data_IF_493593763793
#
_entry.id   IF_493593763793
#
_cell.length_a   1.000
_cell.length_b   1.000
_cell.length_c   1.000
_cell.angle_alpha   90.00
_cell.angle_beta   90.00
_cell.angle_gamma   90.00
#
_symmetry.space_group_name_H-M   'P 1'
#
loop_
_entity.id
_entity.type
_entity.pdbx_description
1 polymer ?
#
# COMPACT_ATOMS: atom_id res chain seq x y z
N UNK A 1 14.98 13.13 -38.30
CA UNK A 1 14.40 12.82 -39.36
C UNK A 1 13.73 13.76 -39.46
N UNK A 2 14.10 15.14 -40.34
CA UNK A 2 13.05 15.76 -40.56
C UNK A 2 12.11 16.28 -41.34
N UNK A 3 10.83 16.08 -41.14
CA UNK A 3 9.43 16.33 -41.57
C UNK A 3 9.06 17.64 -41.74
N UNK A 4 9.50 17.68 -43.33
CA UNK A 4 8.58 19.15 -44.56
C UNK A 4 7.29 18.45 -44.52
N UNK A 5 6.13 19.59 -43.53
CA UNK A 5 4.91 19.83 -43.95
C UNK A 5 4.58 20.85 -45.27
N UNK A 6 4.29 20.27 -46.21
CA UNK A 6 4.02 21.38 -47.44
C UNK A 6 2.89 21.86 -47.35
N UNK A 7 1.93 22.92 -47.22
CA UNK A 7 0.65 23.51 -47.26
C UNK A 7 0.33 23.61 -49.21
N UNK A 8 -0.68 22.91 -49.45
CA UNK A 8 -1.15 23.39 -50.71
C UNK A 8 -2.80 23.89 -50.23
N UNK A 9 -2.78 25.34 -50.42
CA UNK A 9 -4.29 26.01 -50.23
C UNK A 9 -5.39 25.48 -50.82
N UNK A 10 -6.41 24.83 -50.72
CA UNK A 10 -7.62 24.84 -51.39
C UNK A 10 -8.81 26.04 -51.08
N UNK A 11 -8.93 27.02 -51.29
CA UNK A 11 -9.85 27.96 -51.74
C UNK A 11 -11.24 27.47 -52.24
N UNK A 12 -12.38 26.76 -51.73
CA UNK A 12 -13.53 26.66 -51.74
C UNK A 12 -14.65 27.37 -50.79
N UNK A 13 -14.96 27.94 -50.76
CA UNK A 13 -16.35 28.63 -50.03
C UNK A 13 -17.39 27.70 -49.99
N UNK A 14 -17.60 27.33 -48.66
CA UNK A 14 -18.79 26.82 -48.20
C UNK A 14 -19.18 26.33 -46.39
N UNK A 15 -19.91 26.83 -45.86
CA UNK A 15 -20.19 26.77 -44.57
C UNK A 15 -20.25 25.13 -44.11
N UNK A 16 -19.53 24.72 -43.81
CA UNK A 16 -19.21 23.30 -43.70
C UNK A 16 -19.33 22.89 -42.43
N UNK A 17 -20.05 22.48 -41.42
CA UNK A 17 -19.90 22.11 -39.88
C UNK A 17 -18.43 20.94 -39.74
N UNK A 18 -17.61 21.70 -39.19
CA UNK A 18 -16.58 20.97 -38.34
C UNK A 18 -16.38 19.25 -37.57
N UNK A 19 -17.33 18.88 -37.78
CA UNK A 19 -17.23 17.73 -36.78
C UNK A 19 -15.52 17.02 -36.18
N UNK A 20 -15.48 17.45 -34.92
CA UNK A 20 -14.14 16.88 -34.92
C UNK A 20 -14.25 15.66 -33.89
N UNK A 21 -13.85 14.64 -34.82
CA UNK A 21 -14.18 13.08 -34.43
C UNK A 21 -12.53 13.66 -33.44
N UNK A 22 -12.99 13.34 -32.23
CA UNK A 22 -12.02 13.60 -30.95
C UNK A 22 -11.90 11.90 -30.76
N UNK A 23 -10.67 11.33 -31.28
CA UNK A 23 -10.05 9.65 -30.64
C UNK A 23 -9.81 9.87 -29.64
N UNK A 24 -10.61 9.45 -28.75
CA UNK A 24 -10.06 8.94 -27.78
C UNK A 24 -9.44 8.03 -27.50
N UNK A 25 -7.93 8.07 -27.71
CA UNK A 25 -6.86 6.89 -27.65
C UNK A 25 -7.13 6.26 -26.25
N UNK A 26 -7.94 5.23 -26.28
CA UNK A 26 -8.10 4.56 -24.42
C UNK A 26 -7.71 3.53 -24.46
N UNK A 27 -6.16 3.49 -25.16
CA UNK A 27 -4.87 2.35 -25.37
C UNK A 27 -4.38 2.73 -23.84
N UNK A 28 -3.75 3.65 -23.81
CA UNK A 28 -2.44 4.45 -23.32
C UNK A 28 -2.37 4.49 -21.66
N UNK A 29 -3.58 4.11 -20.72
CA UNK A 29 -3.96 4.86 -19.40
C UNK A 29 -3.57 3.33 -18.41
N UNK A 30 -3.59 2.18 -19.06
CA UNK A 30 -3.98 1.09 -18.11
C UNK A 30 -2.54 0.86 -17.58
N UNK A 31 -1.28 0.79 -17.94
CA UNK A 31 -0.04 0.20 -17.89
C UNK A 31 0.83 0.91 -16.29
N UNK A 32 0.68 2.26 -16.57
CA UNK A 32 1.14 2.88 -15.29
C UNK A 32 0.09 3.07 -13.77
N UNK A 33 -1.27 1.91 -13.38
CA UNK A 33 -2.43 2.23 -12.62
C UNK A 33 -1.53 1.40 -12.00
N UNK A 34 -0.92 1.94 -10.39
CA UNK A 34 -0.66 1.11 -9.20
C UNK A 34 -2.03 -0.30 -9.11
N UNK A 35 -1.43 -1.37 -9.13
CA UNK A 35 -2.40 -2.41 -9.38
C UNK A 35 -2.99 -2.68 -7.39
N UNK A 36 -4.30 -2.79 -7.41
CA UNK A 36 -5.00 -2.67 -6.31
C UNK A 36 -4.93 -4.25 -5.87
N UNK A 37 -4.00 -4.72 -4.90
CA UNK A 37 -3.45 -6.00 -4.18
C UNK A 37 -4.45 -6.17 -3.01
N UNK A 38 -5.39 -5.37 -2.48
CA UNK A 38 -5.96 -5.62 -1.41
C UNK A 38 -6.80 -4.55 -1.25
N UNK A 39 -8.17 -4.29 -0.48
CA UNK A 39 -9.12 -2.97 0.17
C UNK A 39 -9.68 -3.79 0.64
N UNK A 40 -10.10 -3.00 2.07
CA UNK A 40 -11.28 -3.16 2.44
C UNK A 40 -11.16 -2.61 3.69
N UNK A 41 -13.24 -2.01 3.88
CA UNK A 41 -13.63 -1.14 4.84
C UNK A 41 -13.60 -0.74 6.24
N UNK A 42 -13.16 0.38 6.79
CA UNK A 42 -13.40 0.43 8.23
C UNK A 42 -14.78 -0.29 8.56
N UNK A 43 -15.06 -0.57 10.20
CA UNK A 43 -16.03 -1.58 10.61
C UNK A 43 -17.37 -0.65 10.61
N UNK A 44 -17.47 0.57 9.98
CA UNK A 44 -18.47 2.04 10.51
C UNK A 44 -18.75 1.73 9.24
N UNK A 45 -17.82 1.37 7.82
CA UNK A 45 -18.37 1.72 6.64
C UNK A 45 -17.51 3.19 6.28
N UNK A 46 -16.96 3.74 7.03
CA UNK A 46 -16.71 5.07 6.54
C UNK A 46 -15.55 5.37 5.51
N UNK A 47 -14.34 4.11 5.90
CA UNK A 47 -13.18 4.83 4.73
C UNK A 47 -12.73 3.08 4.55
N UNK A 48 -11.72 3.44 3.16
CA UNK A 48 -11.36 2.19 2.39
C UNK A 48 -9.92 2.24 2.58
N UNK A 49 -9.72 1.17 3.39
CA UNK A 49 -8.07 0.72 3.18
C UNK A 49 -7.88 0.55 1.91
N UNK A 50 -6.66 0.43 1.05
CA UNK A 50 -5.91 -0.14 0.21
C UNK A 50 -4.52 -0.25 -0.14
N UNK A 51 -4.55 -1.38 -0.18
CA UNK A 51 -2.90 -2.06 -0.50
C UNK A 51 -2.86 -1.82 -2.08
N UNK A 52 -1.47 -1.53 -2.20
CA UNK A 52 -1.53 -1.03 -3.86
C UNK A 52 0.27 -1.32 -4.10
N UNK A 53 0.21 -1.35 -5.27
CA UNK A 53 1.76 -1.67 -5.61
C UNK A 53 2.13 -1.53 -7.23
N UNK A 54 2.91 -0.77 -7.39
CA UNK A 54 3.14 -0.49 -8.77
C UNK A 54 4.65 -1.94 -9.31
N UNK A 55 3.70 -3.46 -8.73
CA UNK A 55 4.84 -4.41 -8.97
C UNK A 55 5.71 -4.73 -8.06
N UNK A 56 6.74 -3.94 -7.50
CA UNK A 56 7.52 -3.90 -6.91
C UNK A 56 7.73 -3.28 -5.55
N UNK A 57 6.97 -2.25 -5.23
CA UNK A 57 6.70 -1.87 -3.68
C UNK A 57 5.20 -1.89 -3.19
N UNK A 58 5.07 -1.69 -2.41
CA UNK A 58 3.55 -1.66 -1.97
C UNK A 58 3.47 -0.61 -0.90
N UNK A 59 1.96 0.60 -1.29
CA UNK A 59 1.96 1.66 -0.66
C UNK A 59 0.66 1.13 0.09
N UNK A 60 0.26 2.19 1.00
CA UNK A 60 -1.12 2.22 1.70
C UNK A 60 -1.57 3.61 1.94
N UNK A 61 -3.09 3.33 1.22
CA UNK A 61 -3.67 4.60 1.29
C UNK A 61 -5.30 4.02 1.60
N UNK A 62 -5.60 5.46 2.26
CA UNK A 62 -6.41 5.28 3.33
C UNK A 62 -7.77 6.56 2.54
N UNK A 63 -9.35 6.32 1.58
CA UNK A 63 -9.35 7.34 1.25
C UNK A 63 -11.39 7.02 2.47
N UNK A 64 -11.85 8.26 2.38
CA UNK A 64 -13.04 8.42 3.16
C UNK A 64 -13.99 7.76 1.91
N UNK A 65 -15.05 6.90 2.53
CA UNK A 65 -15.98 6.34 1.38
C UNK A 65 -17.71 7.47 1.41
N UNK A 66 -17.72 7.45 0.16
CA UNK A 66 -17.47 6.39 -0.83
C UNK A 66 -16.52 7.15 -1.86
N UNK A 67 -16.55 8.24 -2.04
CA UNK A 67 -16.14 9.04 -2.97
C UNK A 67 -15.01 10.35 -2.83
N UNK A 68 -14.34 10.01 -1.53
CA UNK A 68 -13.44 10.68 -0.98
C UNK A 68 -12.04 10.51 -1.53
N UNK A 69 -11.36 11.66 -1.72
CA UNK A 69 -9.81 11.35 -1.78
C UNK A 69 -8.83 10.38 -1.57
N UNK A 70 -7.90 9.47 -2.46
CA UNK A 70 -7.21 8.44 -1.34
C UNK A 70 -5.96 9.95 -1.01
N UNK A 71 -5.77 9.42 0.61
CA UNK A 71 -4.24 9.90 1.30
C UNK A 71 -3.44 8.64 1.03
N UNK A 72 -2.47 8.91 1.05
CA UNK A 72 -1.27 7.69 1.10
C UNK A 72 -0.85 8.29 2.46
N UNK A 73 -0.62 7.04 3.36
CA UNK A 73 -0.22 7.04 4.80
C UNK A 73 0.60 6.48 5.08
N UNK A 74 1.49 5.17 4.37
CA UNK A 74 2.86 4.58 3.83
C UNK A 74 2.95 4.41 2.81
N UNK A 75 4.09 5.61 2.06
CA UNK A 75 4.73 5.85 0.29
C UNK A 75 4.93 3.98 0.42
N UNK A 76 5.27 4.09 -1.11
CA UNK A 76 5.51 3.14 -1.36
C UNK A 76 7.52 2.84 -1.36
N UNK A 77 8.11 1.94 -0.77
CA UNK A 77 9.52 1.84 -0.09
C UNK A 77 9.90 0.17 -0.31
N UNK A 78 11.19 0.44 -1.08
CA UNK A 78 11.88 -1.15 -0.56
C UNK A 78 12.92 -1.32 0.31
N UNK A 79 13.17 -0.22 1.37
CA UNK A 79 13.52 0.00 2.43
C UNK A 79 13.11 0.45 3.60
N UNK A 80 13.54 0.27 4.67
CA UNK A 80 14.10 -1.75 5.16
C UNK A 80 13.27 -3.05 4.45
N UNK A 81 12.39 -2.58 4.11
CA UNK A 81 11.42 -3.83 3.42
C UNK A 81 10.30 -3.55 2.69
N UNK A 82 9.25 -4.58 2.77
CA UNK A 82 7.94 -4.18 2.16
C UNK A 82 6.70 -4.45 2.79
N UNK A 83 5.83 -3.79 2.44
CA UNK A 83 4.72 -4.02 3.36
C UNK A 83 4.01 -5.83 2.87
N UNK A 84 3.55 -6.55 3.48
CA UNK A 84 3.14 -7.92 2.97
C UNK A 84 1.11 -8.11 3.13
N UNK A 85 0.75 -7.52 3.97
CA UNK A 85 -0.65 -6.96 4.42
C UNK A 85 -1.15 -6.12 4.92
N UNK A 86 -2.25 -5.28 4.90
CA UNK A 86 -2.81 -4.22 6.55
C UNK A 86 -4.21 -4.89 6.47
N UNK A 87 -4.67 -4.50 7.71
CA UNK A 87 -6.46 -4.41 7.74
C UNK A 87 -6.55 -3.86 8.96
N UNK A 88 -7.61 -3.46 8.90
CA UNK A 88 -8.01 -2.49 10.49
C UNK A 88 -8.46 -3.40 11.48
N UNK A 89 -8.01 -2.51 12.66
CA UNK A 89 -8.15 -3.75 13.81
C UNK A 89 -9.39 -2.67 14.29
N UNK A 90 -9.28 -1.40 14.44
CA UNK A 90 -10.48 -0.72 14.26
C UNK A 90 -11.34 0.74 13.69
N UNK A 91 -11.95 0.91 14.02
CA UNK A 91 -12.33 2.69 12.85
C UNK A 91 -11.10 3.57 13.00
N UNK A 92 -10.03 3.56 13.45
CA UNK A 92 -8.62 4.52 13.72
C UNK A 92 -7.55 3.60 13.54
N UNK A 93 -7.49 2.75 13.66
CA UNK A 93 -6.03 1.47 13.84
C UNK A 93 -5.97 0.60 12.94
N UNK A 94 -4.89 0.71 12.10
CA UNK A 94 -4.50 -0.42 11.28
C UNK A 94 -3.21 -0.65 11.39
N UNK A 95 -3.56 -2.29 11.30
CA UNK A 95 -2.34 -3.31 11.49
C UNK A 95 -1.80 -3.88 10.38
N UNK A 96 -0.61 -3.96 10.62
CA UNK A 96 0.08 -4.29 9.33
C UNK A 96 1.24 -4.91 9.28
N UNK A 97 1.65 -6.27 8.51
CA UNK A 97 2.72 -7.13 8.45
C UNK A 97 4.41 -6.16 7.87
N UNK A 98 4.94 -5.99 8.12
CA UNK A 98 6.41 -5.56 7.18
C UNK A 98 7.25 -6.65 7.23
N UNK A 99 7.47 -7.22 6.11
CA UNK A 99 8.51 -8.50 5.85
C UNK A 99 9.93 -7.46 5.29
N UNK A 100 11.04 -8.10 5.91
CA UNK A 100 12.39 -7.82 5.59
C UNK A 100 13.28 -8.97 5.50
N UNK A 101 14.24 -8.93 5.05
CA UNK A 101 15.22 -9.79 4.67
C UNK A 101 16.76 -9.31 5.75
N UNK A 102 17.38 -10.22 6.62
CA UNK A 102 18.76 -10.20 6.93
C UNK A 102 19.77 -11.06 6.84
N UNK A 103 20.61 -10.68 7.03
CA UNK A 103 21.78 -11.87 7.02
C UNK A 103 22.12 -12.93 8.16
N UNK A 104 21.86 -14.27 8.71
CA UNK A 104 22.69 -14.90 9.58
C UNK A 104 23.53 -15.38 9.46
N UNK A 105 24.96 -15.21 10.35
CA UNK A 105 25.75 -15.69 10.25
C UNK A 105 26.15 -17.44 10.12
N UNK A 106 26.59 -18.10 8.88
CA UNK A 106 26.90 -19.18 9.10
C UNK A 106 25.00 -20.32 8.46
N UNK A 107 24.06 -18.95 8.40
CA UNK A 107 23.21 -19.66 7.83
C UNK A 107 22.82 -18.96 6.59
N UNK A 108 23.01 -17.73 6.17
CA UNK A 108 22.02 -16.58 4.92
C UNK A 108 21.30 -15.75 5.21
N UNK A 109 20.61 -15.45 4.18
CA UNK A 109 19.72 -14.46 4.12
C UNK A 109 18.35 -14.96 4.24
N UNK A 110 17.82 -14.70 5.71
CA UNK A 110 16.56 -15.22 6.00
C UNK A 110 15.66 -13.87 6.08
N UNK A 111 14.24 -13.88 5.78
CA UNK A 111 13.15 -13.27 5.39
C UNK A 111 12.40 -13.19 7.14
N UNK A 112 12.53 -12.04 7.43
CA UNK A 112 11.53 -11.68 9.04
C UNK A 112 10.26 -10.99 8.75
N UNK A 113 9.56 -10.90 9.36
CA UNK A 113 8.37 -10.22 9.78
C UNK A 113 8.03 -9.52 11.06
N UNK A 114 7.72 -8.42 10.90
CA UNK A 114 7.49 -7.55 11.88
C UNK A 114 5.82 -6.92 12.31
N UNK A 115 5.40 -7.12 12.83
CA UNK A 115 3.97 -6.37 12.92
C UNK A 115 4.05 -4.96 13.27
N UNK A 116 3.27 -3.99 13.14
CA UNK A 116 3.00 -2.75 13.44
C UNK A 116 1.38 -1.91 13.30
N UNK A 117 1.61 -1.11 14.09
CA UNK A 117 -0.21 -0.73 14.22
C UNK A 117 0.51 1.21 13.64
N UNK A 118 -0.59 1.95 13.07
CA UNK A 118 -0.29 3.08 12.28
C UNK A 118 -2.05 3.61 12.50
N UNK A 119 -2.03 4.85 12.20
CA UNK A 119 -3.49 5.06 12.79
C UNK A 119 -4.10 5.14 11.38
N UNK A 120 -5.39 5.67 10.78
CA UNK A 120 -5.66 6.23 9.52
C UNK A 120 -5.75 7.07 8.66
N UNK A 121 -4.40 8.03 9.74
CA UNK A 121 -4.26 8.91 9.31
C UNK A 121 -2.44 9.56 9.06
N UNK A 122 -1.98 8.07 9.18
CA UNK A 122 -0.61 7.75 9.43
C UNK A 122 0.53 8.44 10.69
N UNK A 123 -0.20 8.45 11.64
CA UNK A 123 -0.10 9.20 12.65
C UNK A 123 -0.04 7.62 13.61
N UNK A 124 0.99 7.85 14.76
CA UNK A 124 1.26 6.95 15.81
C UNK A 124 1.82 5.79 15.79
N UNK A 125 2.45 5.69 14.68
CA UNK A 125 3.21 4.63 14.00
C UNK A 125 3.92 4.09 15.50
N UNK A 126 3.32 2.82 15.63
CA UNK A 126 4.37 1.59 16.60
C UNK A 126 4.52 0.14 16.25
N UNK A 127 5.75 -0.04 16.59
CA UNK A 127 6.10 -1.14 16.54
C UNK A 127 5.16 -2.18 17.59
N UNK A 128 4.95 -3.47 17.04
CA UNK A 128 3.99 -4.33 18.24
C UNK A 128 4.44 -5.34 17.94
N UNK A 129 6.02 -5.49 18.67
CA UNK A 129 7.03 -6.31 19.10
C UNK A 129 6.62 -6.69 20.39
N UNK A 130 6.73 -8.25 20.77
CA UNK A 130 6.94 -9.03 21.79
C UNK A 130 8.92 -8.55 22.12
N UNK A 131 8.75 -7.79 22.96
CA UNK A 131 10.78 -7.26 23.02
C UNK A 131 11.22 -8.84 23.91
N UNK A 132 12.15 -9.82 23.25
CA UNK A 132 12.70 -10.98 23.38
C UNK A 132 12.83 -11.18 25.34
N UNK A 133 12.04 -11.65 26.20
CA UNK A 133 12.31 -11.79 27.50
C UNK A 133 13.10 -12.33 28.17
N UNK A 134 14.51 -10.92 28.47
CA UNK A 134 15.41 -11.63 29.07
C UNK A 134 15.14 -12.27 30.43
N UNK A 135 15.70 -13.53 30.41
CA UNK A 135 16.32 -14.06 31.83
C UNK A 135 17.26 -13.07 32.09
N UNK A 136 17.17 -12.06 33.58
CA UNK A 136 18.02 -11.20 34.01
C UNK A 136 19.75 -12.08 33.62
N UNK A 137 20.56 -10.97 33.35
CA UNK A 137 22.04 -11.11 32.60
C UNK A 137 21.85 -12.44 32.02
N UNK A 138 21.01 -12.59 30.99
CA UNK A 138 21.73 -13.33 29.80
C UNK A 138 21.23 -12.54 28.23
N UNK A 139 21.86 -12.22 27.39
CA UNK A 139 21.08 -11.99 25.67
C UNK A 139 20.13 -13.05 25.64
N UNK A 140 18.88 -12.33 24.82
CA UNK A 140 17.73 -13.35 24.35
C UNK A 140 17.93 -14.33 23.35
N UNK A 141 17.80 -15.58 24.30
CA UNK A 141 18.34 -16.84 23.47
C UNK A 141 17.24 -17.00 22.45
N UNK A 142 16.03 -16.25 21.80
CA UNK A 142 15.50 -16.83 20.81
C UNK A 142 14.73 -15.42 20.54
N UNK A 143 15.23 -15.26 19.27
CA UNK A 143 13.90 -13.63 18.78
C UNK A 143 13.61 -14.49 17.70
N UNK A 144 12.32 -14.39 17.79
CA UNK A 144 11.83 -15.23 16.58
C UNK A 144 10.97 -14.29 15.46
N UNK A 145 11.66 -15.40 13.63
CA UNK A 145 12.10 -14.51 12.99
C UNK A 145 10.30 -13.82 12.04
N UNK A 146 9.45 -14.47 12.75
CA UNK A 146 7.87 -14.47 12.46
C UNK A 146 7.31 -13.53 13.68
N UNK A 147 6.63 -12.22 13.62
CA UNK A 147 6.21 -11.76 14.53
C UNK A 147 5.10 -10.54 13.55
N UNK A 148 4.44 -11.17 13.15
CA UNK A 148 3.05 -10.34 12.65
C UNK A 148 2.04 -11.36 12.14
N UNK A 149 2.20 -13.19 13.27
CA UNK A 149 0.93 -13.26 13.40
C UNK A 149 0.20 -13.01 14.19
N UNK A 150 -1.44 -12.77 13.79
CA UNK A 150 -2.74 -12.24 15.00
C UNK A 150 -3.39 -13.72 15.02
N UNK A 151 -3.59 -14.35 16.20
CA UNK A 151 -4.66 -15.15 16.18
C UNK A 151 -5.90 -15.34 15.95
N UNK A 152 -6.32 -14.21 16.97
CA UNK A 152 -7.82 -13.57 16.55
C UNK A 152 -8.12 -12.45 16.31
N UNK A 153 -8.71 -12.09 15.11
CA UNK A 153 -9.18 -11.18 15.44
C UNK A 153 -10.66 -10.70 16.09
N UNK A 154 -10.57 -10.10 16.94
CA UNK A 154 -11.91 -10.01 17.85
C UNK A 154 -12.83 -8.85 17.79
N UNK A 155 -13.93 -9.38 16.99
CA UNK A 155 -14.49 -7.63 16.65
C UNK A 155 -15.14 -7.55 17.47
N UNK A 156 -15.55 -7.81 18.51
CA UNK A 156 -15.61 -7.09 19.78
C UNK A 156 -14.88 -6.14 20.82
N UNK A 157 -13.22 -6.61 20.73
CA UNK A 157 -12.43 -6.13 20.79
C UNK A 157 -11.63 -4.89 20.43
N UNK A 158 -11.80 -3.81 20.53
CA UNK A 158 -10.99 -3.06 19.66
C UNK A 158 -10.01 -2.56 20.14
N UNK A 159 -9.46 -2.79 21.36
CA UNK A 159 -7.96 -2.40 22.11
C UNK A 159 -7.30 -3.21 22.22
N UNK A 160 -7.07 -4.49 21.91
CA UNK A 160 -6.54 -5.44 22.36
C UNK A 160 -6.39 -6.93 20.84
N UNK A 161 -5.20 -6.99 21.14
CA UNK A 161 -4.84 -8.23 19.69
C UNK A 161 -3.73 -9.64 20.60
N UNK A 162 -4.40 -10.59 19.91
CA UNK A 162 -3.13 -11.92 20.54
C UNK A 162 -2.45 -12.03 19.13
N UNK A 163 -1.09 -11.71 19.98
CA UNK A 163 -0.01 -12.26 18.58
C UNK A 163 1.07 -13.45 19.16
#
# INVERSE_FOLDING_TARGET
MKMIVVWRSLRALGTGLLVRLLSLDTHAAVDDLPLLDDASLSPDGTHVLSLRSNGEVYELAVRVAPDGEDRVIVPASRSPGLLNWCRWANNQRILCSWRFSYTVPRVGPVTATRLFAIDRDGSHFLQLDVPARNLVGRAPLYRPQIRDRIVPWLADDDRHILV
#
